data_IF_917355547712
#
_entry.id   IF_917355547712
#
_cell.length_a   1.000
_cell.length_b   1.000
_cell.length_c   1.000
_cell.angle_alpha   90.00
_cell.angle_beta   90.00
_cell.angle_gamma   90.00
#
_symmetry.space_group_name_H-M   'P 1'
#
loop_
_entity.id
_entity.type
_entity.pdbx_description
1 polymer ?
#
# COMPACT_ATOMS: atom_id res chain seq x y z
N UNK A 1 -15.18 14.04 -21.20
CA UNK A 1 -13.93 13.88 -20.28
C UNK A 1 -12.46 13.73 -20.69
N UNK A 2 -11.70 14.78 -20.04
CA UNK A 2 -10.32 15.06 -21.17
C UNK A 2 -9.38 13.32 -21.14
N UNK A 3 -8.87 13.33 -21.82
CA UNK A 3 -7.30 12.84 -22.29
C UNK A 3 -6.49 12.15 -20.75
N UNK A 4 -6.28 11.11 -20.77
CA UNK A 4 -5.87 11.08 -19.14
C UNK A 4 -4.48 11.58 -19.18
N UNK A 5 -3.81 12.51 -18.35
CA UNK A 5 -2.37 12.69 -18.70
C UNK A 5 -1.71 12.24 -17.73
N UNK A 6 -0.68 11.18 -18.15
CA UNK A 6 -0.04 10.13 -17.08
C UNK A 6 0.97 10.86 -16.40
N UNK A 7 0.96 11.72 -15.29
CA UNK A 7 2.10 12.50 -13.95
C UNK A 7 2.27 11.50 -13.41
N UNK A 8 3.39 11.46 -12.87
CA UNK A 8 3.95 10.38 -11.74
C UNK A 8 2.18 10.24 -10.63
N UNK A 9 2.61 11.31 -10.51
CA UNK A 9 1.61 11.83 -9.16
C UNK A 9 0.40 10.47 -9.29
N UNK A 10 -0.59 10.86 -10.67
CA UNK A 10 -1.34 10.26 -11.04
C UNK A 10 -1.16 8.56 -11.10
N UNK A 11 -0.35 8.45 -11.47
CA UNK A 11 0.46 7.35 -11.99
C UNK A 11 -0.15 6.71 -10.99
N UNK A 12 0.53 6.49 -9.78
CA UNK A 12 0.94 6.38 -8.12
C UNK A 12 -0.35 6.07 -7.67
N UNK A 13 -1.51 7.12 -7.57
CA UNK A 13 -2.86 7.00 -7.25
C UNK A 13 -3.23 6.18 -8.02
N UNK A 14 -3.59 5.89 -9.29
CA UNK A 14 -4.17 4.91 -10.21
C UNK A 14 -3.60 3.26 -10.02
N UNK A 15 -2.21 3.43 -9.33
CA UNK A 15 -2.03 1.67 -9.08
C UNK A 15 -2.35 1.94 -7.44
N UNK A 16 -2.68 2.61 -6.88
CA UNK A 16 -3.14 2.84 -5.32
C UNK A 16 -4.77 2.04 -5.64
N UNK A 17 -5.54 2.54 -6.30
CA UNK A 17 -7.06 2.50 -7.05
C UNK A 17 -7.03 1.09 -7.26
N UNK A 18 -5.92 0.28 -8.19
CA UNK A 18 -5.92 -0.89 -8.75
C UNK A 18 -6.00 -1.54 -7.20
N UNK A 19 -5.17 -1.62 -6.36
CA UNK A 19 -4.67 -2.49 -5.26
C UNK A 19 -5.38 -1.84 -4.03
N UNK A 20 -6.76 -1.29 -4.36
CA UNK A 20 -7.79 -0.69 -3.00
C UNK A 20 -8.03 -2.28 -2.34
N UNK A 21 -8.10 -3.41 -2.76
CA UNK A 21 -8.41 -4.85 -2.08
C UNK A 21 -7.42 -4.95 -1.13
N UNK A 22 -6.49 -4.24 -0.98
CA UNK A 22 -4.74 -4.66 0.06
C UNK A 22 -5.16 -3.67 1.03
N UNK A 23 -6.06 -2.29 1.18
CA UNK A 23 -5.71 -1.25 1.55
C UNK A 23 -6.33 -1.45 3.10
N UNK A 24 -7.28 -2.23 2.99
CA UNK A 24 -8.18 -2.17 4.58
C UNK A 24 -8.62 -3.64 4.92
N UNK A 25 -8.00 -4.39 4.95
CA UNK A 25 -8.73 -5.93 5.54
C UNK A 25 -10.12 -6.67 5.79
N UNK A 26 -10.73 -5.29 5.78
CA UNK A 26 -12.39 -5.29 6.22
C UNK A 26 -13.15 -5.38 5.12
N UNK A 27 -12.35 -4.48 4.10
CA UNK A 27 -13.18 -3.67 2.82
C UNK A 27 -12.91 -4.81 1.61
N UNK A 28 -13.71 -6.00 0.79
CA UNK A 28 -13.34 -6.53 0.46
C UNK A 28 -14.22 -6.11 -1.33
N UNK A 29 -13.06 -5.49 -2.10
CA UNK A 29 -14.04 -5.36 -3.49
C UNK A 29 -13.91 -6.13 -4.91
N UNK A 30 -14.70 -5.80 -5.38
CA UNK A 30 -14.65 -6.49 -6.32
C UNK A 30 -13.32 -6.75 -7.43
N UNK A 31 -13.02 -8.05 -7.80
CA UNK A 31 -11.89 -7.93 -8.84
C UNK A 31 -11.56 -8.01 -9.86
N UNK A 32 -10.62 -6.56 -10.57
CA UNK A 32 -10.88 -6.85 -11.87
C UNK A 32 -9.68 -7.17 -12.58
N UNK A 33 -10.33 -7.86 -13.44
CA UNK A 33 -9.00 -9.05 -13.99
C UNK A 33 -7.96 -8.54 -14.64
N UNK A 34 -8.12 -7.72 -15.29
CA UNK A 34 -7.52 -6.96 -16.28
C UNK A 34 -5.59 -6.27 -15.73
N UNK A 35 -4.98 -6.59 -16.49
CA UNK A 35 -3.73 -5.88 -16.37
C UNK A 35 -4.05 -4.32 -16.03
N UNK A 36 -3.03 -3.92 -15.28
CA UNK A 36 -2.77 -2.40 -15.01
C UNK A 36 -2.67 -1.46 -15.69
N UNK A 37 -3.86 -0.90 -16.36
CA UNK A 37 -3.43 -0.14 -17.41
C UNK A 37 -4.72 1.51 -16.88
N UNK A 38 -4.30 2.57 -17.06
CA UNK A 38 -4.55 3.93 -16.98
C UNK A 38 -5.74 4.06 -17.63
N UNK A 39 -6.64 4.45 -17.80
CA UNK A 39 -7.79 4.60 -18.21
C UNK A 39 -7.75 5.84 -19.29
N UNK A 40 -7.98 5.80 -20.44
CA UNK A 40 -7.96 6.36 -21.52
C UNK A 40 -8.42 7.87 -21.66
N UNK A 41 -8.98 8.23 -20.54
CA UNK A 41 -10.22 9.24 -20.50
C UNK A 41 -10.39 9.07 -18.59
N UNK A 42 -9.59 10.46 -18.03
CA UNK A 42 -10.06 10.48 -16.62
C UNK A 42 -10.16 11.74 -15.75
N UNK A 43 -10.86 12.15 -14.86
CA UNK A 43 -10.24 13.47 -14.08
C UNK A 43 -10.41 13.07 -12.63
N UNK A 44 -9.14 14.07 -12.24
CA UNK A 44 -9.45 14.10 -11.01
C UNK A 44 -10.14 14.99 -10.29
N UNK A 45 -11.36 14.99 -9.15
CA UNK A 45 -11.84 16.12 -8.34
C UNK A 45 -11.98 14.97 -6.83
N UNK A 46 -12.53 16.61 -6.19
CA UNK A 46 -13.06 16.70 -4.57
C UNK A 46 -13.88 16.52 -4.65
N UNK A 47 -14.43 15.60 -3.54
CA UNK A 47 -16.20 15.59 -2.91
C UNK A 47 -15.93 17.07 -2.02
N UNK A 48 -16.96 17.74 -2.51
CA UNK A 48 -17.87 19.03 -1.95
C UNK A 48 -19.01 18.41 -0.79
N UNK A 49 -18.49 18.19 0.09
CA UNK A 49 -19.64 17.67 1.26
C UNK A 49 -21.07 18.91 1.22
N UNK A 50 -22.03 17.91 1.65
CA UNK A 50 -23.25 18.71 1.62
C UNK A 50 -23.20 19.47 2.85
N UNK A 51 -24.68 20.01 2.70
CA UNK A 51 -25.02 21.69 4.63
C UNK A 51 -25.39 20.83 4.96
N UNK A 52 -25.90 19.34 4.96
CA UNK A 52 -26.69 18.94 5.73
C UNK A 52 -25.92 17.56 6.90
N UNK A 53 -24.01 17.84 7.04
CA UNK A 53 -23.66 17.06 7.37
C UNK A 53 -22.25 17.04 7.60
N UNK A 54 -22.20 18.37 9.03
CA UNK A 54 -21.08 19.07 9.85
C UNK A 54 -20.14 18.08 10.33
N UNK A 55 -20.64 16.91 11.15
CA UNK A 55 -19.06 16.39 11.84
C UNK A 55 -19.11 15.14 11.45
N UNK A 56 -20.11 14.07 10.80
CA UNK A 56 -19.70 13.22 10.68
C UNK A 56 -18.63 13.02 9.23
N UNK A 57 -20.02 13.71 7.91
CA UNK A 57 -19.06 13.60 6.77
C UNK A 57 -18.26 14.76 5.99
N UNK A 58 -17.86 15.32 7.25
CA UNK A 58 -16.48 15.76 6.74
C UNK A 58 -15.31 15.95 7.49
N UNK A 59 -14.15 16.53 6.23
CA UNK A 59 -13.09 16.54 7.02
C UNK A 59 -12.13 17.70 7.24
N UNK A 60 -11.91 18.05 8.15
CA UNK A 60 -11.21 19.36 8.66
C UNK A 60 -9.97 19.71 8.06
N UNK A 61 -9.95 20.86 7.58
CA UNK A 61 -9.01 21.13 6.77
C UNK A 61 -7.37 21.32 7.09
N UNK A 62 -7.15 20.96 8.14
CA UNK A 62 -5.65 20.33 8.52
C UNK A 62 -5.55 18.68 7.55
N UNK A 63 -6.65 18.07 7.86
CA UNK A 63 -6.39 16.54 7.66
C UNK A 63 -6.64 16.51 5.51
N UNK A 64 -7.17 17.32 5.01
CA UNK A 64 -7.41 17.10 3.55
C UNK A 64 -5.77 17.31 3.03
N UNK A 65 -5.67 16.25 2.44
CA UNK A 65 -4.38 16.03 1.81
C UNK A 65 -4.84 16.21 -0.31
N UNK A 66 -3.56 16.12 -0.55
CA UNK A 66 -3.97 17.02 -2.75
C UNK A 66 -4.10 15.45 -3.09
N UNK A 67 -3.71 14.54 -2.56
CA UNK A 67 -3.79 13.15 -3.26
C UNK A 67 -4.27 11.74 -1.91
N UNK A 68 -4.52 10.83 -2.95
CA UNK A 68 -4.82 9.62 -2.65
C UNK A 68 -3.75 8.79 -1.80
N UNK A 69 -2.90 8.68 -2.23
CA UNK A 69 -1.33 8.15 -1.39
C UNK A 69 -1.11 9.27 -0.29
N UNK A 70 -1.24 10.63 -0.38
CA UNK A 70 -1.17 11.37 0.59
C UNK A 70 -1.61 10.62 2.17
N UNK A 71 -3.14 10.70 2.11
CA UNK A 71 -4.17 10.02 2.78
C UNK A 71 -4.24 8.92 3.05
N UNK A 72 -4.15 7.80 2.34
CA UNK A 72 -3.49 6.82 2.58
C UNK A 72 -2.04 6.68 3.57
N UNK A 73 -0.85 7.61 3.24
CA UNK A 73 0.15 7.57 4.00
C UNK A 73 -0.14 8.28 5.23
N UNK A 74 -1.14 9.33 5.54
CA UNK A 74 -1.65 9.57 6.93
C UNK A 74 -2.01 8.38 7.88
N UNK A 75 -3.14 7.89 7.24
CA UNK A 75 -4.02 6.73 8.16
C UNK A 75 -2.86 5.55 8.43
N UNK A 76 -1.67 5.62 7.85
CA UNK A 76 -1.10 4.19 7.82
C UNK A 76 0.70 4.53 9.19
N UNK A 77 0.48 5.86 9.20
CA UNK A 77 0.73 6.40 10.46
C UNK A 77 0.22 6.13 11.50
N UNK A 78 -0.95 6.31 11.90
CA UNK A 78 -1.98 5.56 12.90
C UNK A 78 -2.01 4.43 13.16
N UNK A 79 -1.87 3.64 12.30
CA UNK A 79 -2.32 2.38 12.12
C UNK A 79 -1.60 0.99 12.30
N UNK A 80 -0.17 1.60 11.37
CA UNK A 80 0.94 0.97 11.04
C UNK A 80 1.05 -0.52 10.45
N UNK A 81 -0.30 -0.67 10.09
CA UNK A 81 -0.55 -1.61 9.40
C UNK A 81 0.42 -2.42 8.32
N UNK A 82 0.41 -1.71 7.24
CA UNK A 82 1.34 -2.24 6.00
C UNK A 82 2.43 -2.10 6.29
N UNK A 83 3.64 -1.65 7.48
CA UNK A 83 4.93 -1.77 8.12
C UNK A 83 4.65 -3.46 8.74
N UNK A 84 3.87 -3.42 9.60
CA UNK A 84 4.01 -4.58 10.45
C UNK A 84 3.65 -5.65 9.56
N UNK A 85 2.42 -5.58 8.22
CA UNK A 85 2.40 -7.14 7.32
C UNK A 85 3.66 -7.04 6.37
N UNK A 86 4.36 -6.44 6.28
CA UNK A 86 5.69 -6.31 5.15
C UNK A 86 6.88 -6.78 5.88
N UNK A 87 6.70 -6.42 7.23
CA UNK A 87 7.60 -7.34 7.90
C UNK A 87 7.75 -8.90 8.18
N UNK A 88 5.96 -9.06 8.63
CA UNK A 88 5.96 -10.66 7.93
C UNK A 88 5.78 -11.13 7.67
N UNK A 89 5.61 -10.38 6.05
CA UNK A 89 6.09 -11.00 4.65
C UNK A 89 7.44 -11.09 4.12
N UNK A 90 8.54 -10.11 4.28
CA UNK A 90 10.03 -10.20 4.39
C UNK A 90 10.60 -11.46 5.34
N UNK A 91 10.08 -11.69 6.50
CA UNK A 91 10.40 -12.83 7.45
C UNK A 91 10.13 -13.46 6.86
N UNK A 92 9.16 -14.33 6.54
CA UNK A 92 8.25 -15.16 5.62
C UNK A 92 9.01 -15.66 4.31
N UNK A 93 9.84 -14.26 3.25
CA UNK A 93 9.94 -14.82 2.36
C UNK A 93 11.66 -15.10 2.36
N UNK A 94 11.88 -14.29 3.60
CA UNK A 94 13.75 -14.32 3.46
C UNK A 94 14.02 -15.82 4.26
N UNK A 95 12.70 -16.66 4.94
CA UNK A 95 13.11 -17.87 5.36
C UNK A 95 13.20 -18.90 4.64
N UNK A 96 14.84 -19.98 5.42
CA UNK A 96 15.31 -21.02 4.44
C UNK A 96 16.49 -20.21 3.18
N UNK A 97 16.73 -18.96 2.94
CA UNK A 97 17.15 -18.22 1.89
C UNK A 97 18.82 -18.56 2.14
N UNK A 98 19.52 -17.70 1.57
CA UNK A 98 21.10 -17.63 1.85
C UNK A 98 21.21 -17.41 2.93
N UNK A 99 20.75 -16.49 3.85
CA UNK A 99 21.43 -16.24 5.05
C UNK A 99 21.02 -17.19 6.22
N UNK A 100 20.21 -17.91 6.09
CA UNK A 100 20.13 -19.07 6.57
C UNK A 100 20.89 -19.90 6.46
N UNK A 101 21.45 -20.12 4.91
CA UNK A 101 22.70 -20.85 4.77
C UNK A 101 23.84 -20.67 5.08
N UNK A 102 24.12 -19.54 5.48
CA UNK A 102 25.61 -18.59 5.50
C UNK A 102 24.93 -19.48 7.35
N UNK A 103 24.30 -19.06 7.56
CA UNK A 103 24.40 -19.14 9.73
C UNK A 103 24.51 -20.33 9.54
N UNK A 104 24.01 -21.27 9.18
CA UNK A 104 24.08 -22.58 9.34
C UNK A 104 25.76 -23.11 8.92
N UNK A 105 25.99 -23.01 7.66
CA UNK A 105 27.43 -22.47 7.38
C UNK A 105 28.58 -22.63 8.43
N UNK A 106 28.57 -20.97 9.22
CA UNK A 106 28.90 -21.09 10.22
C UNK A 106 28.84 -21.54 11.51
N UNK A 107 27.66 -22.16 11.81
CA UNK A 107 27.46 -22.78 12.79
C UNK A 107 28.65 -24.02 12.40
N UNK A 108 28.66 -24.77 11.62
CA UNK A 108 29.67 -25.58 11.10
C UNK A 108 30.65 -25.66 11.46
N UNK A 109 31.38 -24.60 10.86
CA UNK A 109 32.33 -24.04 11.08
C UNK A 109 33.49 -24.01 12.62
N UNK A 110 32.60 -23.86 13.43
CA UNK A 110 32.43 -23.09 14.40
C UNK A 110 32.97 -24.53 15.56
N UNK A 111 32.49 -25.53 15.07
CA UNK A 111 32.02 -27.07 15.58
C UNK A 111 33.13 -28.00 15.20
N UNK A 112 34.42 -27.95 15.17
CA UNK A 112 35.17 -28.98 14.11
C UNK A 112 35.31 -30.52 15.17
N UNK A 113 34.72 -30.28 16.29
CA UNK A 113 35.00 -31.41 17.06
C UNK A 113 33.82 -32.93 16.72
N UNK A 114 32.92 -32.88 15.55
CA UNK A 114 32.20 -34.04 15.65
C UNK A 114 32.75 -34.95 14.37
N UNK A 115 33.94 -35.57 14.21
CA UNK A 115 34.59 -36.15 13.05
C UNK A 115 35.57 -36.93 13.85
#
# INVERSE_FOLDING_TARGET
>A
MPRTDLTPELKRDLQLLKMRNVLDPHRHYKKENGKMRPPEYSQVGTIVEGPTEYFSGRINNKDRKKTFVEEVLSSEKDTGRFKRKYGDIQTSKTSGKKSYYKALQAKRAVNPKKR
#
